data_IF_987278139802
#
_entry.id   IF_987278139802
#
_cell.length_a   1.000
_cell.length_b   1.000
_cell.length_c   1.000
_cell.angle_alpha   90.00
_cell.angle_beta   90.00
_cell.angle_gamma   90.00
#
_symmetry.space_group_name_H-M   'P 1'
#
loop_
_entity.id
_entity.type
_entity.pdbx_description
1 polymer ?
#
# COMPACT_ATOMS: atom_id res chain seq x y z
N UNK A 1 -12.51 2.92 -6.29
CA UNK A 1 -12.23 1.65 -5.17
C UNK A 1 -11.26 2.64 -4.53
N UNK A 2 -11.86 2.15 -3.06
CA UNK A 2 -10.55 3.11 -2.36
C UNK A 2 -9.49 2.47 -1.90
N UNK A 3 -8.29 3.22 -1.61
CA UNK A 3 -6.62 2.27 -0.87
C UNK A 3 -6.87 1.76 -0.17
N UNK A 4 -7.93 1.17 0.83
CA UNK A 4 -8.46 0.19 1.63
C UNK A 4 -8.37 -1.25 0.83
N UNK A 5 -9.35 -0.50 -0.41
CA UNK A 5 -9.55 -2.27 -1.47
C UNK A 5 -8.20 -1.99 -2.27
N UNK A 6 -7.89 -1.36 -2.17
CA UNK A 6 -6.36 -1.62 -3.64
C UNK A 6 -5.52 -2.21 -2.63
N UNK A 7 -4.74 -1.75 -1.02
CA UNK A 7 -3.86 -2.14 -0.49
C UNK A 7 -4.34 -4.01 -0.13
N UNK A 8 -5.38 -4.34 -0.26
CA UNK A 8 -6.09 -5.57 -0.01
C UNK A 8 -6.01 -6.46 -1.38
N UNK A 9 -6.06 -5.50 -2.32
CA UNK A 9 -5.79 -6.39 -3.24
C UNK A 9 -4.14 -6.85 -3.80
N UNK A 10 -3.40 -5.92 -3.49
CA UNK A 10 -1.56 -5.94 -3.64
C UNK A 10 -1.49 -6.74 -2.51
N UNK A 11 -1.97 -7.03 -1.52
CA UNK A 11 -1.60 -7.77 -0.44
C UNK A 11 -1.84 -9.42 -0.79
N UNK A 12 -2.78 -9.51 -1.16
CA UNK A 12 -3.26 -10.97 -2.09
C UNK A 12 -2.40 -11.08 -3.04
N UNK A 13 -2.07 -10.27 -3.88
CA UNK A 13 -1.18 -10.72 -5.32
C UNK A 13 0.28 -11.39 -4.66
N UNK A 14 0.74 -10.22 -3.35
CA UNK A 14 2.17 -10.56 -3.34
C UNK A 14 1.84 -11.90 -2.33
N UNK A 15 1.02 -12.18 -1.67
CA UNK A 15 0.51 -13.55 -1.21
C UNK A 15 0.38 -14.56 -1.96
N UNK A 16 -0.28 -14.33 -2.95
CA UNK A 16 -0.15 -15.40 -4.32
C UNK A 16 1.48 -15.79 -4.88
N UNK A 17 2.33 -14.95 -5.26
CA UNK A 17 3.79 -14.90 -5.61
C UNK A 17 4.34 -14.91 -4.21
N UNK A 18 4.14 -15.10 -3.48
CA UNK A 18 5.13 -15.63 -2.23
C UNK A 18 4.64 -17.27 -2.70
N UNK A 19 3.54 -17.71 -2.72
CA UNK A 19 3.00 -19.39 -2.50
C UNK A 19 3.36 -19.92 -3.78
N UNK A 20 3.59 -19.20 -4.71
CA UNK A 20 4.02 -19.60 -6.11
C UNK A 20 5.59 -20.06 -5.64
N UNK A 21 6.59 -19.49 -5.08
CA UNK A 21 7.78 -19.66 -4.77
C UNK A 21 8.08 -20.81 -3.76
N UNK A 22 7.53 -20.54 -2.74
CA UNK A 22 7.34 -21.66 -1.95
C UNK A 22 6.90 -23.19 -2.21
N UNK A 23 5.92 -23.18 -3.47
CA UNK A 23 5.49 -24.59 -3.83
C UNK A 23 6.04 -25.02 -4.92
N UNK A 24 7.27 -24.11 -6.11
CA UNK A 24 7.92 -24.39 -6.59
C UNK A 24 9.39 -24.16 -6.79
N UNK A 25 9.96 -25.20 -5.63
CA UNK A 25 11.64 -25.22 -4.90
C UNK A 25 12.17 -24.95 -6.38
N UNK A 26 11.95 -25.63 -7.11
CA UNK A 26 12.91 -25.59 -8.94
C UNK A 26 12.69 -24.81 -9.85
N UNK A 27 11.79 -23.87 -9.23
CA UNK A 27 12.11 -22.90 -10.75
C UNK A 27 13.20 -22.44 -11.16
N UNK A 28 13.40 -22.36 -12.33
CA UNK A 28 14.48 -21.47 -13.02
C UNK A 28 15.16 -20.20 -11.73
N UNK A 29 15.97 -19.84 -11.74
CA UNK A 29 16.49 -18.86 -11.35
C UNK A 29 16.24 -17.62 -12.00
N UNK A 30 15.84 -17.64 -13.17
CA UNK A 30 15.63 -16.38 -14.13
C UNK A 30 13.99 -16.24 -13.45
N UNK A 31 12.95 -16.92 -13.59
CA UNK A 31 11.75 -17.14 -13.29
C UNK A 31 12.00 -16.76 -11.31
N UNK A 32 12.58 -17.15 -10.71
CA UNK A 32 12.92 -16.63 -9.23
C UNK A 32 13.05 -14.98 -9.51
N UNK A 33 14.22 -14.56 -9.84
CA UNK A 33 13.97 -13.14 -9.67
C UNK A 33 12.93 -12.35 -10.10
N UNK A 34 12.71 -12.93 -11.24
CA UNK A 34 10.85 -12.07 -11.53
C UNK A 34 9.81 -12.03 -10.82
N UNK A 35 10.04 -13.05 -9.93
CA UNK A 35 9.06 -13.14 -9.27
C UNK A 35 9.42 -11.73 -7.61
N UNK A 36 10.38 -12.33 -7.44
CA UNK A 36 11.11 -11.63 -5.95
C UNK A 36 11.06 -9.89 -6.93
N UNK A 37 11.24 -9.87 -7.75
CA UNK A 37 11.07 -8.31 -8.36
C UNK A 37 9.38 -7.81 -8.38
N UNK A 38 8.53 -8.93 -8.23
CA UNK A 38 7.55 -8.40 -8.48
C UNK A 38 6.97 -8.16 -6.61
N UNK A 39 7.33 -9.37 -6.05
CA UNK A 39 7.22 -8.72 -4.57
C UNK A 39 7.96 -7.76 -4.39
N UNK A 40 8.80 -7.46 -4.79
CA UNK A 40 9.85 -5.51 -4.22
C UNK A 40 9.46 -4.75 -4.92
N UNK A 41 8.15 -4.85 -5.68
CA UNK A 41 7.88 -3.64 -6.22
C UNK A 41 5.76 -3.56 -5.97
N UNK A 42 5.94 -4.91 -5.07
CA UNK A 42 4.17 -4.70 -4.36
C UNK A 42 4.13 -4.24 -3.35
N UNK A 43 5.75 -4.44 -2.89
CA UNK A 43 6.38 -3.97 -0.91
C UNK A 43 6.45 -2.43 -1.22
N UNK A 44 7.13 -1.99 -2.04
CA UNK A 44 6.87 -0.42 -2.63
C UNK A 44 5.88 -0.01 -2.90
N UNK A 45 4.97 -0.47 -3.50
CA UNK A 45 3.17 0.36 -3.81
C UNK A 45 2.21 -0.46 -2.40
N UNK A 46 2.69 -0.86 -1.53
CA UNK A 46 2.28 -1.60 -0.54
C UNK A 46 2.52 0.46 0.45
N UNK A 47 3.99 -0.21 0.33
CA UNK A 47 4.30 1.83 1.23
C UNK A 47 3.70 2.51 0.78
N UNK A 48 3.48 2.75 -0.42
CA UNK A 48 3.22 4.11 -1.02
C UNK A 48 1.36 4.16 -0.76
N UNK A 49 0.79 2.88 -0.88
CA UNK A 49 -0.48 3.35 -0.11
C UNK A 49 -0.77 3.27 1.10
N UNK A 50 0.26 3.14 1.99
CA UNK A 50 -0.10 2.97 3.59
C UNK A 50 0.28 4.72 3.53
N UNK A 51 1.20 5.34 3.09
CA UNK A 51 1.42 6.55 2.92
C UNK A 51 0.78 7.72 2.83
N UNK A 52 -0.13 7.17 1.48
CA UNK A 52 -1.62 8.17 0.79
C UNK A 52 -2.15 8.02 1.67
N UNK A 53 -2.67 7.11 2.62
CA UNK A 53 -3.34 6.90 2.88
C UNK A 53 -3.55 7.65 4.50
N UNK A 54 -2.15 7.61 4.84
CA UNK A 54 -1.83 8.22 6.11
C UNK A 54 -2.19 9.85 5.81
N UNK A 55 -1.77 10.05 4.47
CA UNK A 55 -2.12 11.87 4.01
C UNK A 55 -3.08 11.86 4.03
N UNK A 56 -4.49 11.18 3.52
CA UNK A 56 -5.59 11.31 3.81
C UNK A 56 -6.40 11.59 5.26
N UNK A 57 -5.75 10.60 5.99
CA UNK A 57 -6.74 10.90 7.05
C UNK A 57 -6.16 12.32 7.84
N UNK A 58 -4.64 12.79 7.50
CA UNK A 58 -3.91 13.43 8.19
C UNK A 58 -4.85 14.90 7.35
N UNK A 59 -5.19 14.54 6.24
CA UNK A 59 -5.95 15.29 5.70
C UNK A 59 -7.06 16.01 5.63
N UNK A 60 -8.04 15.06 6.57
CA UNK A 60 -9.06 15.25 6.59
C UNK A 60 -9.04 15.95 8.07
N UNK A 61 -8.40 15.67 8.74
CA UNK A 61 -8.16 15.99 10.15
C UNK A 61 -8.15 17.05 10.10
N UNK A 62 -7.09 17.85 9.30
CA UNK A 62 -6.45 18.83 9.34
C UNK A 62 -7.68 19.97 8.53
N UNK A 63 -8.48 19.50 7.77
CA UNK A 63 -9.64 20.27 7.16
C UNK A 63 -10.77 20.23 8.16
N UNK A 64 -11.02 19.12 8.97
CA UNK A 64 -11.91 19.57 10.45
C UNK A 64 -11.62 20.42 11.26
N UNK A 65 -10.11 20.16 11.80
CA UNK A 65 -9.70 21.30 12.47
C UNK A 65 -9.57 22.60 11.97
N UNK A 66 -9.94 22.92 10.74
CA UNK A 66 -9.42 24.37 9.87
C UNK A 66 -10.86 24.58 10.07
N UNK A 67 -11.68 23.81 10.06
CA UNK A 67 -13.22 24.31 10.08
C UNK A 67 -13.96 24.74 11.28
N UNK A 68 -13.56 24.06 12.36
CA UNK A 68 -13.90 24.78 13.58
C UNK A 68 -12.75 25.45 14.08
N UNK A 69 -11.27 25.68 13.68
CA UNK A 69 -10.37 26.75 13.78
C UNK A 69 -10.74 28.22 13.27
N UNK A 70 -11.58 27.82 11.94
CA UNK A 70 -12.12 29.20 11.44
C UNK A 70 -12.84 30.20 12.14
N UNK A 71 -13.43 28.87 13.11
CA UNK A 71 -14.20 29.93 14.19
C UNK A 71 -13.50 30.69 15.38
N UNK A 72 -12.54 30.09 15.28
CA UNK A 72 -11.32 30.25 16.45
C UNK A 72 -10.68 31.56 15.97
N UNK A 73 -10.82 31.44 14.97
CA UNK A 73 -9.80 32.05 14.27
C UNK A 73 -8.65 32.52 14.02
N UNK A 74 -8.68 32.55 13.40
CA UNK A 74 -7.82 32.45 13.84
C UNK A 74 -7.09 32.82 14.14
N UNK A 75 -7.09 32.98 14.71
CA UNK A 75 -5.91 32.73 15.34
C UNK A 75 -5.53 33.72 15.33
#
# INVERSE_FOLDING_TARGET
MGLSQLRSLYEKRRSNLVSLLEKNPHLEPARQHQIYGAICEIDILLKTIEHLREQEIRDNYALETKGRGNSQGKL
#
